data_IF_466607381358
#
_entry.id   IF_466607381358
#
_cell.length_a   1.000
_cell.length_b   1.000
_cell.length_c   1.000
_cell.angle_alpha   90.00
_cell.angle_beta   90.00
_cell.angle_gamma   90.00
#
_symmetry.space_group_name_H-M   'P 1'
#
loop_
_entity.id
_entity.type
_entity.pdbx_description
1 polymer ?
#
# COMPACT_ATOMS: atom_id res chain seq x y z
N UNK A 1 4.28 27.69 10.05
CA UNK A 1 5.54 28.14 9.15
C UNK A 1 4.87 27.73 7.61
N UNK A 2 5.67 28.71 6.90
CA UNK A 2 5.42 27.71 5.52
C UNK A 2 6.33 26.55 5.18
N UNK A 3 5.42 25.66 4.76
CA UNK A 3 6.17 24.63 4.29
C UNK A 3 7.62 25.31 2.76
N UNK A 4 7.94 24.76 2.75
CA UNK A 4 8.50 24.96 1.74
C UNK A 4 8.44 24.37 0.14
N UNK A 5 8.36 25.59 -0.52
CA UNK A 5 7.00 24.88 -1.90
C UNK A 5 8.18 23.80 -2.71
N UNK A 6 8.92 23.62 -2.73
CA UNK A 6 9.38 22.77 -3.48
C UNK A 6 9.48 21.21 -2.50
N UNK A 7 9.46 21.41 -1.49
CA UNK A 7 9.03 20.39 -0.72
C UNK A 7 7.59 19.90 -0.79
N UNK A 8 7.60 17.92 -0.64
CA UNK A 8 5.91 17.74 -0.99
C UNK A 8 5.85 17.37 0.60
N UNK A 9 4.44 17.25 0.55
CA UNK A 9 3.64 17.18 2.29
C UNK A 9 4.37 15.96 2.73
N UNK A 10 5.29 15.05 2.07
CA UNK A 10 5.07 13.92 2.71
C UNK A 10 4.20 12.86 2.21
N UNK A 11 3.37 13.45 1.35
CA UNK A 11 1.84 12.76 0.64
C UNK A 11 1.79 13.10 -0.09
N UNK A 12 2.09 12.30 -1.56
CA UNK A 12 2.17 12.33 -2.80
C UNK A 12 0.80 12.93 -3.38
N UNK A 13 -0.07 12.39 -2.54
CA UNK A 13 -1.57 12.01 -3.02
C UNK A 13 -2.31 13.70 -2.37
N UNK A 14 -1.58 14.10 -1.67
CA UNK A 14 -1.90 15.74 -1.00
C UNK A 14 -1.50 16.59 -2.54
N UNK A 15 -0.46 16.19 -2.59
CA UNK A 15 0.30 16.93 -3.70
C UNK A 15 -0.46 16.41 -5.24
N UNK A 16 -0.97 15.62 -5.38
CA UNK A 16 -1.74 15.69 -6.48
C UNK A 16 -2.92 15.89 -6.20
N UNK A 17 -3.02 16.81 -5.68
CA UNK A 17 -4.99 17.51 -5.24
C UNK A 17 -6.35 16.39 -4.46
N UNK A 18 -5.54 15.59 -3.94
CA UNK A 18 -6.86 14.81 -3.36
C UNK A 18 -6.83 15.58 -1.84
N UNK A 19 -8.55 15.72 -1.60
CA UNK A 19 -8.58 16.08 -0.33
C UNK A 19 -8.07 15.37 1.06
N UNK A 20 -7.38 16.09 1.51
CA UNK A 20 -6.96 15.34 2.83
C UNK A 20 -7.42 14.44 3.51
N UNK A 21 -8.87 14.22 3.89
CA UNK A 21 -8.97 12.74 4.59
C UNK A 21 -8.49 11.75 2.97
N UNK A 22 -9.14 11.92 2.04
CA UNK A 22 -8.76 10.79 0.93
C UNK A 22 -7.27 10.65 0.72
N UNK A 23 -6.29 11.70 0.82
CA UNK A 23 -5.25 11.47 0.60
C UNK A 23 -4.26 10.44 2.09
N UNK A 24 -5.12 10.69 3.09
CA UNK A 24 -4.32 10.06 4.08
C UNK A 24 -4.67 8.09 3.65
N UNK A 25 -6.05 8.28 3.43
CA UNK A 25 -6.31 6.48 3.33
C UNK A 25 -4.98 6.40 2.29
N UNK A 26 -5.18 7.25 0.72
CA UNK A 26 -4.69 6.33 -0.18
C UNK A 26 -3.13 6.48 0.04
N UNK A 27 -2.10 7.08 1.30
CA UNK A 27 -1.12 7.00 1.45
C UNK A 27 -0.75 5.51 2.45
N UNK A 28 -1.48 5.49 3.36
CA UNK A 28 -1.82 3.97 3.24
C UNK A 28 -2.21 3.04 2.82
N UNK A 29 -3.13 3.01 2.15
CA UNK A 29 -3.09 2.15 1.12
C UNK A 29 -1.55 1.68 0.40
N UNK A 30 -0.96 2.58 -0.30
CA UNK A 30 0.45 2.92 -0.86
C UNK A 30 1.54 2.19 0.12
N UNK A 31 1.21 2.74 0.99
CA UNK A 31 2.58 1.87 2.08
C UNK A 31 2.16 0.30 1.88
N UNK A 32 0.82 -0.15 2.35
CA UNK A 32 0.84 -1.61 2.77
C UNK A 32 0.81 -1.95 1.02
N UNK A 33 0.43 -1.93 0.39
CA UNK A 33 1.01 -2.51 -1.22
C UNK A 33 2.32 -2.16 -1.44
N UNK A 34 2.97 -1.69 -1.13
CA UNK A 34 4.69 -1.42 -0.99
C UNK A 34 5.40 -2.80 -0.15
N UNK A 35 4.71 -2.91 0.97
CA UNK A 35 5.24 -3.60 1.82
C UNK A 35 4.75 -5.26 1.32
N UNK A 36 3.86 -5.36 0.45
CA UNK A 36 3.21 -6.66 0.10
C UNK A 36 4.34 -6.65 -0.98
N UNK A 37 4.77 -5.69 -1.95
CA UNK A 37 5.56 -5.93 -3.04
C UNK A 37 6.68 -6.36 -2.93
N UNK A 38 7.98 -5.65 -1.81
CA UNK A 38 8.82 -6.16 -1.13
C UNK A 38 8.50 -7.34 -0.89
N UNK A 39 7.86 -7.58 -0.18
CA UNK A 39 7.85 -8.96 0.72
C UNK A 39 8.01 -10.52 -0.33
N UNK A 40 7.00 -9.95 -1.56
CA UNK A 40 6.96 -10.50 -3.33
C UNK A 40 8.08 -10.95 -3.53
N UNK A 41 9.19 -9.97 -3.21
CA UNK A 41 10.37 -9.40 -3.75
C UNK A 41 11.27 -10.11 -3.24
N UNK A 42 11.53 -10.22 -1.52
CA UNK A 42 12.23 -11.06 -1.20
C UNK A 42 12.18 -12.42 -1.08
N UNK A 43 10.93 -12.89 -1.01
CA UNK A 43 10.20 -14.27 -1.18
C UNK A 43 10.61 -15.00 -2.78
N UNK A 44 11.43 -13.84 -3.46
CA UNK A 44 11.34 -14.55 -5.09
C UNK A 44 10.43 -14.88 -5.42
N UNK A 45 9.03 -14.76 -5.20
CA UNK A 45 7.47 -15.29 -6.04
C UNK A 45 7.71 -14.80 -7.46
N UNK A 46 7.04 -15.97 -7.84
CA UNK A 46 6.40 -15.23 -9.10
C UNK A 46 5.24 -14.90 -8.91
N UNK A 47 4.21 -14.19 -10.08
CA UNK A 47 2.61 -13.66 -9.40
C UNK A 47 1.83 -14.80 -9.35
N UNK A 48 2.25 -16.08 -10.27
CA UNK A 48 1.29 -17.28 -9.77
C UNK A 48 1.76 -17.73 -8.44
N UNK A 49 3.06 -17.92 -7.88
CA UNK A 49 2.91 -17.88 -6.34
C UNK A 49 3.03 -17.21 -5.58
N UNK A 50 2.97 -15.81 -5.94
CA UNK A 50 2.36 -14.72 -4.80
C UNK A 50 0.59 -14.69 -5.21
N UNK A 51 -0.03 -15.05 -5.72
CA UNK A 51 -1.04 -15.62 -6.24
C UNK A 51 -1.74 -16.36 -5.18
N UNK A 52 -1.10 -17.94 -5.01
CA UNK A 52 -1.33 -19.24 -4.31
C UNK A 52 -0.76 -18.35 -3.03
N UNK A 53 -0.16 -17.95 -2.74
CA UNK A 53 0.68 -17.39 -0.96
C UNK A 53 -0.25 -16.46 -0.62
N UNK A 54 -1.06 -15.64 -0.95
CA UNK A 54 -1.86 -14.28 -0.72
C UNK A 54 -3.11 -15.16 -1.11
N UNK A 55 -4.03 -16.22 -1.83
CA UNK A 55 -5.14 -16.53 -1.44
C UNK A 55 -5.95 -15.31 -2.65
N UNK A 56 -4.80 -14.79 -3.68
CA UNK A 56 -5.83 -13.90 -4.80
C UNK A 56 -5.89 -14.10 -5.73
N UNK A 57 -5.98 -13.57 -6.87
CA UNK A 57 -5.88 -13.61 -8.63
C UNK A 57 -4.56 -13.45 -8.64
N UNK A 58 -3.92 -13.82 -10.00
CA UNK A 58 -3.20 -13.23 -10.59
C UNK A 58 -3.07 -11.32 -10.76
N UNK A 59 -4.41 -11.36 -11.17
CA UNK A 59 -4.64 -9.67 -11.53
C UNK A 59 -4.64 -8.80 -10.21
N UNK A 60 -5.10 -9.45 -9.15
CA UNK A 60 -5.03 -8.73 -7.96
C UNK A 60 -3.64 -8.73 -7.37
N UNK A 61 -2.51 -9.33 -7.75
CA UNK A 61 -1.51 -9.11 -7.41
C UNK A 61 -0.50 -8.52 -8.14
N UNK A 62 -1.02 -8.07 -9.44
CA UNK A 62 -0.67 -7.06 -10.50
C UNK A 62 -0.83 -5.77 -10.07
N UNK A 63 -2.01 -6.03 -9.73
CA UNK A 63 -2.74 -4.53 -8.90
C UNK A 63 -2.09 -4.00 -7.83
N UNK A 64 -1.76 -5.11 -7.07
CA UNK A 64 -0.63 -4.56 -5.72
C UNK A 64 0.90 -4.38 -6.19
N UNK A 65 1.86 -5.05 -7.00
CA UNK A 65 3.08 -4.73 -7.29
C UNK A 65 3.04 -3.51 -8.27
N UNK A 66 2.05 -3.15 -9.08
CA UNK A 66 1.90 -1.75 -9.72
C UNK A 66 1.29 -0.71 -8.92
N UNK A 67 1.27 -0.56 -7.76
CA UNK A 67 0.59 0.34 -6.76
C UNK A 67 -0.72 0.82 -7.20
N UNK A 68 -1.51 -0.22 -7.72
CA UNK A 68 -3.23 0.59 -8.39
C UNK A 68 -3.50 0.66 -6.82
N UNK A 69 -3.29 1.26 -6.12
CA UNK A 69 -4.06 1.47 -4.73
C UNK A 69 -5.65 2.34 -4.57
N UNK A 70 -5.77 2.85 -5.74
CA UNK A 70 -7.30 3.05 -5.94
C UNK A 70 -8.65 1.94 -6.21
N UNK A 71 -7.76 0.67 -6.44
CA UNK A 71 -8.50 -0.77 -6.42
C UNK A 71 -8.67 -1.57 -5.45
N UNK A 72 -7.87 -1.04 -4.07
CA UNK A 72 -7.51 -2.04 -3.56
C UNK A 72 -7.48 -1.12 -1.97
N UNK A 73 -8.92 -2.12 -0.98
CA UNK A 73 -9.04 -1.13 0.01
C UNK A 73 -8.21 -1.70 0.98
N UNK A 74 -8.18 -0.45 2.42
CA UNK A 74 -7.31 -0.57 3.21
C UNK A 74 -7.25 -1.81 4.06
N UNK A 75 -8.84 -2.10 4.69
CA UNK A 75 -8.86 -3.00 4.98
C UNK A 75 -8.40 -4.75 4.37
N UNK A 76 -8.51 -4.79 2.82
CA UNK A 76 -8.35 -5.81 2.06
C UNK A 76 -6.43 -6.08 2.44
N UNK A 77 -5.90 -4.56 2.15
CA UNK A 77 -4.13 -4.88 1.99
C UNK A 77 -4.36 -5.14 3.58
N UNK A 78 -4.82 -5.13 4.88
CA UNK A 78 -4.63 -5.37 6.25
C UNK A 78 -4.59 -6.62 6.13
N UNK A 79 -5.80 -7.13 5.51
CA UNK A 79 -5.67 -8.33 5.49
C UNK A 79 -4.72 -9.53 4.67
N UNK A 80 -4.37 -9.35 3.52
CA UNK A 80 -3.14 -9.71 2.86
C UNK A 80 -2.11 -9.90 4.23
N UNK A 81 -1.61 -8.69 4.50
CA UNK A 81 0.15 -8.59 5.17
C UNK A 81 -0.27 -9.71 5.94
N UNK A 82 -1.52 -9.90 7.23
CA UNK A 82 -2.01 -10.29 8.24
C UNK A 82 -1.80 -11.75 7.66
N UNK A 83 -2.12 -12.36 6.73
CA UNK A 83 -2.43 -14.07 5.85
C UNK A 83 -0.63 -14.40 5.64
N UNK A 84 0.00 -13.56 5.26
CA UNK A 84 1.59 -14.12 5.06
C UNK A 84 2.39 -13.39 6.32
N UNK A 85 2.06 -13.59 7.18
CA UNK A 85 2.57 -13.32 8.67
C UNK A 85 3.20 -12.13 9.24
N UNK A 86 2.58 -10.50 8.27
CA UNK A 86 3.20 -9.14 8.32
C UNK A 86 2.61 -8.77 9.13
N UNK A 87 2.79 -8.30 10.40
CA UNK A 87 2.13 -7.54 11.45
C UNK A 87 1.80 -6.27 10.88
N UNK A 88 0.48 -6.03 11.43
CA UNK A 88 0.50 -4.45 10.83
C UNK A 88 -0.02 -3.38 12.21
N UNK A 89 0.69 -2.67 12.47
CA UNK A 89 0.20 -2.17 13.66
C UNK A 89 -0.40 -0.56 13.34
N UNK A 90 -1.06 0.25 14.60
CA UNK A 90 -1.83 1.53 14.33
C UNK A 90 -0.75 2.41 15.75
N UNK A 91 -0.13 3.55 14.86
CA UNK A 91 0.47 4.44 15.65
C UNK A 91 0.12 6.09 15.27
N UNK A 92 -1.03 6.68 16.36
CA UNK A 92 -1.89 8.23 16.25
C UNK A 92 -0.28 8.92 16.60
N UNK A 93 -0.46 9.85 15.03
CA UNK A 93 0.77 10.88 15.89
C UNK A 93 -0.27 12.03 16.93
N UNK A 94 1.35 12.58 17.97
CA UNK A 94 0.03 13.61 18.69
C UNK A 94 -0.50 14.76 18.53
#
# INVERSE_FOLDING_TARGET
MARKVTESSGNIFLDLGFPPHEAEVMLLRAKLAEVLRKWIEREGLTQAQASKRLGVTQPRVSEITRGKVELLSLDYLVGLCAKVGIPVGLKFAA
#
